data_IF_737803765477
#
_entry.id   IF_737803765477
#
_cell.length_a   1.000
_cell.length_b   1.000
_cell.length_c   1.000
_cell.angle_alpha   90.00
_cell.angle_beta   90.00
_cell.angle_gamma   90.00
#
_symmetry.space_group_name_H-M   'P 1'
#
loop_
_entity.id
_entity.type
_entity.pdbx_description
1 polymer ?
#
# COMPACT_ATOMS: atom_id res chain seq x y z
N UNK A 1 1.15 -13.33 0.40
CA UNK A 1 1.67 -12.79 1.51
C UNK A 1 2.12 -11.46 1.71
N UNK A 2 2.84 -10.86 0.85
CA UNK A 2 3.81 -9.42 0.57
C UNK A 2 2.60 -8.53 1.04
N UNK A 3 1.35 -8.22 0.68
CA UNK A 3 0.87 -6.88 1.40
C UNK A 3 0.19 -7.30 2.39
N UNK A 4 0.18 -8.30 2.79
CA UNK A 4 -0.14 -8.36 4.65
C UNK A 4 0.90 -8.55 5.24
N UNK A 5 1.96 -8.45 4.79
CA UNK A 5 3.41 -8.24 5.31
C UNK A 5 3.64 -7.32 5.54
N UNK A 6 3.40 -6.06 4.58
CA UNK A 6 3.74 -4.80 4.45
C UNK A 6 2.45 -4.18 4.79
N UNK A 7 1.33 -4.25 5.21
CA UNK A 7 0.37 -3.85 5.75
C UNK A 7 0.19 -3.99 7.69
N UNK A 8 0.61 -5.17 7.72
CA UNK A 8 1.48 -5.80 9.24
C UNK A 8 2.14 -4.85 9.80
N UNK A 9 3.50 -4.48 8.88
CA UNK A 9 4.73 -3.97 8.98
C UNK A 9 4.10 -2.43 9.72
N UNK A 10 3.15 -1.57 8.88
CA UNK A 10 2.99 0.02 8.47
C UNK A 10 1.88 0.05 9.61
N UNK A 11 1.10 -1.04 10.58
CA UNK A 11 0.17 -1.01 11.90
C UNK A 11 1.59 -1.42 12.75
N UNK A 12 2.77 -2.03 12.77
CA UNK A 12 3.51 -2.53 13.30
C UNK A 12 4.74 -0.83 13.89
N UNK A 13 4.95 -0.62 12.87
CA UNK A 13 5.67 0.83 12.76
C UNK A 13 4.91 2.19 13.82
N UNK A 14 3.81 1.81 13.29
CA UNK A 14 2.76 2.97 14.17
C UNK A 14 2.73 2.85 15.62
N UNK A 15 2.56 1.57 15.79
CA UNK A 15 2.05 1.30 17.70
C UNK A 15 3.59 1.17 17.78
N UNK A 16 4.22 1.20 17.46
CA UNK A 16 6.18 1.92 18.12
C UNK A 16 6.31 2.98 18.35
N UNK A 17 5.57 3.81 17.97
CA UNK A 17 5.39 5.10 17.88
C UNK A 17 4.61 5.67 18.75
N UNK A 18 3.83 5.15 19.24
CA UNK A 18 2.75 5.47 20.40
C UNK A 18 1.49 5.73 19.67
N UNK A 19 1.08 5.67 17.95
CA UNK A 19 0.23 5.76 17.25
C UNK A 19 -0.65 4.44 16.83
N UNK A 20 -1.88 4.60 17.33
CA UNK A 20 -2.58 3.75 16.55
C UNK A 20 -3.28 3.63 15.20
N UNK A 21 -2.74 2.74 14.27
CA UNK A 21 -3.27 2.91 12.80
C UNK A 21 -3.99 1.96 12.22
N UNK A 22 -5.09 1.60 12.25
CA UNK A 22 -6.72 1.25 11.99
C UNK A 22 -6.71 1.13 10.28
N UNK A 23 -6.23 2.42 10.00
CA UNK A 23 -6.16 2.79 8.39
C UNK A 23 -5.42 2.54 7.28
N UNK A 24 -4.78 1.14 7.79
CA UNK A 24 -3.84 0.57 6.47
C UNK A 24 -4.20 0.11 5.60
N UNK A 25 -5.74 -0.51 5.79
CA UNK A 25 -6.45 -0.93 4.75
C UNK A 25 -6.85 -0.09 3.38
N UNK A 26 -6.84 1.12 4.38
CA UNK A 26 -7.23 2.32 3.08
C UNK A 26 -6.09 2.82 2.89
N UNK A 27 -5.27 3.03 3.08
CA UNK A 27 -3.71 3.42 2.69
C UNK A 27 -3.73 2.73 1.46
N UNK A 28 -3.33 0.72 1.91
CA UNK A 28 -3.28 0.00 1.04
C UNK A 28 -4.30 0.14 -0.49
N UNK A 29 -5.16 0.16 -0.17
CA UNK A 29 -6.08 0.45 -1.47
C UNK A 29 -6.05 1.94 -2.25
N UNK A 30 -5.88 2.70 -1.29
CA UNK A 30 -5.32 3.94 -2.48
C UNK A 30 -3.92 3.71 -2.90
N UNK A 31 -2.78 3.32 -2.44
CA UNK A 31 -1.82 2.97 -3.21
C UNK A 31 -1.91 1.87 -4.14
N UNK A 32 -2.87 0.74 -4.26
CA UNK A 32 -3.41 -0.04 -5.19
C UNK A 32 -3.91 0.40 -6.14
N UNK A 33 -4.76 1.39 -5.79
CA UNK A 33 -5.52 2.31 -6.71
C UNK A 33 -4.82 2.93 -8.02
N UNK A 34 -3.44 3.93 -7.18
CA UNK A 34 -2.71 4.85 -8.01
C UNK A 34 -1.38 3.28 -8.34
N UNK A 35 -0.88 2.58 -8.27
CA UNK A 35 -0.19 1.20 -9.03
C UNK A 35 -1.00 1.15 -10.03
N UNK A 36 -2.55 0.62 -10.17
CA UNK A 36 -3.25 -0.11 -11.35
C UNK A 36 -3.79 1.36 -12.46
N UNK A 37 -3.78 2.92 -12.02
CA UNK A 37 -3.86 3.58 -12.75
C UNK A 37 -2.30 4.02 -13.54
N UNK A 38 -1.27 3.66 -12.90
CA UNK A 38 0.12 3.90 -13.40
C UNK A 38 0.21 2.75 -14.93
N UNK A 39 -0.48 1.73 -13.96
CA UNK A 39 -0.11 0.57 -15.03
C UNK A 39 -0.53 0.07 -16.80
N UNK A 40 -2.49 1.10 -15.76
CA UNK A 40 -3.51 0.62 -16.95
C UNK A 40 -3.41 2.00 -17.86
N UNK A 41 -3.61 3.30 -17.18
CA UNK A 41 -3.66 4.39 -18.13
C UNK A 41 -2.20 4.97 -18.38
N UNK A 42 -1.11 4.74 -18.21
CA UNK A 42 0.14 4.92 -18.05
C UNK A 42 0.89 4.13 -19.07
N UNK A 43 0.55 3.02 -18.95
CA UNK A 43 1.13 2.33 -18.89
C UNK A 43 2.82 1.66 -18.64
N UNK A 44 2.97 2.54 -17.92
CA UNK A 44 4.22 2.49 -16.74
C UNK A 44 4.83 1.03 -16.34
N UNK A 45 6.45 0.88 -16.24
CA UNK A 45 6.89 0.06 -15.56
C UNK A 45 6.75 -0.51 -14.39
N UNK A 46 6.44 -1.30 -14.01
CA UNK A 46 6.36 -2.07 -12.60
C UNK A 46 6.99 -1.22 -11.35
N UNK A 47 8.24 -0.65 -11.71
CA UNK A 47 8.62 0.04 -10.45
C UNK A 47 8.41 1.44 -10.15
N UNK A 48 7.82 2.16 -11.35
CA UNK A 48 7.33 3.59 -11.34
C UNK A 48 5.93 3.61 -10.80
N UNK A 49 5.30 2.19 -10.93
CA UNK A 49 3.75 1.81 -10.60
C UNK A 49 3.94 1.63 -8.61
N UNK A 50 5.28 1.25 -8.48
CA UNK A 50 5.23 0.64 -7.17
C UNK A 50 5.74 2.28 -6.37
N UNK A 51 6.61 2.87 -6.99
CA UNK A 51 6.83 4.30 -6.49
C UNK A 51 5.61 5.30 -6.33
N UNK A 52 4.70 5.17 -7.38
CA UNK A 52 3.15 6.01 -6.93
C UNK A 52 2.90 5.58 -5.82
N UNK A 53 2.25 3.95 -6.01
CA UNK A 53 1.75 3.41 -4.68
C UNK A 53 2.33 3.55 -3.43
N UNK A 54 3.68 3.62 -3.15
CA UNK A 54 3.80 4.34 -2.12
C UNK A 54 3.75 5.62 -1.38
N UNK A 55 3.70 6.45 -3.19
CA UNK A 55 3.61 7.81 -2.37
C UNK A 55 1.49 8.30 -2.12
N UNK A 56 1.63 7.55 -2.65
CA UNK A 56 -0.14 7.68 -2.27
C UNK A 56 -0.72 7.34 -1.09
N UNK A 57 -0.21 5.64 -0.85
CA UNK A 57 -0.46 5.01 0.33
C UNK A 57 0.20 6.04 1.24
N UNK A 58 1.29 6.56 1.37
CA UNK A 58 1.97 7.61 2.22
C UNK A 58 1.21 8.65 2.39
N UNK A 59 0.90 9.76 1.73
CA UNK A 59 -0.25 10.44 1.18
C UNK A 59 -1.06 10.58 2.67
N UNK A 60 -1.63 9.27 2.12
CA UNK A 60 -3.26 8.96 2.62
C UNK A 60 -3.08 8.44 4.19
N UNK A 61 -1.82 7.98 4.67
CA UNK A 61 -1.56 7.67 5.80
C UNK A 61 -1.34 9.16 6.44
N UNK A 62 -0.39 9.77 5.93
CA UNK A 62 -0.28 11.21 7.16
C UNK A 62 -1.26 12.03 6.92
N UNK A 63 -2.47 11.58 6.50
CA UNK A 63 -3.57 12.63 7.08
C UNK A 63 -4.17 12.48 8.52
N UNK A 64 -4.61 11.30 9.27
CA UNK A 64 -4.66 10.91 10.06
C UNK A 64 -3.86 11.50 11.45
N UNK A 65 -2.24 11.32 10.75
CA UNK A 65 -1.43 12.16 11.93
C UNK A 65 -1.30 13.14 11.59
N UNK A 66 -1.63 14.21 10.80
CA UNK A 66 -2.11 15.55 10.51
C UNK A 66 -2.95 16.09 11.51
N UNK A 67 -3.83 15.34 11.67
CA UNK A 67 -5.19 15.79 12.47
C UNK A 67 -5.07 15.38 14.03
N UNK A 68 -4.19 14.10 14.02
CA UNK A 68 -3.83 14.23 15.27
C UNK A 68 -2.80 15.19 16.19
N UNK A 69 -1.76 15.82 15.05
CA UNK A 69 -0.82 16.42 15.25
C UNK A 69 -1.32 18.14 15.77
N UNK A 70 -1.86 18.53 14.58
CA UNK A 70 -2.70 20.12 14.81
C UNK A 70 -3.64 20.30 15.30
N UNK A 71 -4.54 19.54 15.44
CA UNK A 71 -5.78 19.66 15.57
C UNK A 71 -6.39 18.60 17.56
N UNK A 72 -4.96 17.88 17.43
CA UNK A 72 -5.57 16.91 18.67
C UNK A 72 -6.44 15.89 18.75
N UNK A 73 -6.72 15.91 17.24
CA UNK A 73 -7.85 14.56 17.23
C UNK A 73 -7.49 13.14 17.29
N UNK A 74 -7.91 12.25 18.04
CA UNK A 74 -8.20 11.18 18.21
C UNK A 74 -7.67 10.15 16.82
N UNK A 75 -6.85 9.93 16.68
CA UNK A 75 -5.85 8.86 15.82
C UNK A 75 -6.73 7.97 14.88
N UNK A 76 -7.10 7.17 16.75
CA UNK A 76 -8.54 5.65 15.97
C UNK A 76 -9.60 6.04 15.53
N UNK A 77 -10.19 7.04 15.59
CA UNK A 77 -11.60 7.90 15.04
C UNK A 77 -10.91 8.15 13.38
N UNK A 78 -9.85 8.70 13.38
CA UNK A 78 -10.00 9.79 12.21
C UNK A 78 -9.14 7.93 11.19
N UNK A 79 -8.40 7.74 11.54
CA UNK A 79 -7.59 6.10 10.77
C UNK A 79 -8.65 5.66 10.24
N UNK A 80 -10.26 4.93 11.11
CA UNK A 80 -10.94 4.16 11.12
C UNK A 80 -11.98 5.29 10.08
N UNK A 81 -12.19 6.85 9.67
CA UNK A 81 -12.84 7.32 9.04
C UNK A 81 -12.36 7.43 7.71
N UNK A 82 -10.94 7.52 7.65
CA UNK A 82 -10.66 7.63 6.29
C UNK A 82 -9.96 6.47 5.62
N UNK A 83 -10.28 5.22 6.19
CA UNK A 83 -10.30 4.14 6.01
C UNK A 83 -11.31 3.32 5.07
N UNK A 84 -12.75 3.70 5.46
CA UNK A 84 -13.88 3.82 4.52
C UNK A 84 -13.98 4.73 3.90
N UNK A 85 -13.26 6.01 3.39
CA UNK A 85 -13.75 6.78 3.16
C UNK A 85 -12.41 6.60 1.59
N UNK A 86 -11.31 6.01 1.70
CA UNK A 86 -10.51 5.38 0.67
C UNK A 86 -10.74 4.61 0.20
N UNK A 87 -11.60 3.80 0.79
CA UNK A 87 -12.04 2.29 -0.04
C UNK A 87 -13.36 2.86 -0.64
N UNK A 88 -14.23 3.56 -0.41
CA UNK A 88 -15.24 3.94 -1.23
C UNK A 88 -14.96 5.14 -1.76
N UNK A 89 -14.00 5.74 -2.10
CA UNK A 89 -13.63 6.49 -3.36
C UNK A 89 -12.84 5.88 -4.20
N UNK A 90 -12.23 5.02 -3.93
CA UNK A 90 -11.15 4.16 -4.87
C UNK A 90 -12.09 3.17 -5.45
N UNK A 91 -13.15 2.50 -5.06
CA UNK A 91 -14.41 2.25 -5.76
C UNK A 91 -15.13 2.86 -6.65
N UNK A 92 -15.43 3.96 -6.22
CA UNK A 92 -16.00 4.80 -7.25
C UNK A 92 -15.24 5.30 -8.31
N UNK A 93 -14.11 5.94 -7.97
CA UNK A 93 -12.87 5.92 -8.72
C UNK A 93 -12.26 4.61 -10.40
N UNK A 94 -12.36 3.54 -9.86
CA UNK A 94 -12.59 2.09 -10.78
C UNK A 94 -14.18 1.86 -11.05
N UNK A 95 -15.01 1.89 -10.59
CA UNK A 95 -16.08 1.56 -11.14
C UNK A 95 -16.78 2.62 -12.05
N UNK A 96 -16.96 3.82 -11.59
CA UNK A 96 -17.26 5.30 -12.85
C UNK A 96 -18.84 4.92 -13.27
N UNK A 97 -19.80 4.09 -12.29
CA UNK A 97 -21.03 3.23 -12.68
C UNK A 97 -21.08 2.72 -13.93
N UNK A 98 -19.75 1.71 -13.89
CA UNK A 98 -19.76 0.72 -14.80
C UNK A 98 -19.17 0.42 -16.09
N UNK A 99 -18.53 2.22 -16.09
CA UNK A 99 -17.92 2.36 -17.13
C UNK A 99 -16.71 2.97 -17.51
N UNK A 100 -15.87 2.72 -15.95
CA UNK A 100 -14.58 3.31 -15.55
C UNK A 100 -13.60 2.26 -16.56
N UNK A 101 -12.65 3.29 -17.02
CA UNK A 101 -11.48 2.51 -18.34
C UNK A 101 -10.62 1.12 -17.52
N UNK A 102 -10.66 1.18 -15.87
CA UNK A 102 -10.16 0.01 -15.41
C UNK A 102 -10.90 -1.30 -14.27
N UNK A 103 -12.31 -0.96 -14.97
CA UNK A 103 -13.03 -1.96 -14.44
C UNK A 103 -13.45 -2.96 -16.12
N UNK A 104 -13.80 -3.66 -15.30
CA UNK A 104 -13.97 -5.22 -16.52
C UNK A 104 -15.47 -5.85 -15.80
N UNK A 105 -16.45 -4.84 -17.07
CA UNK A 105 -17.60 -5.65 -16.65
C UNK A 105 -18.30 -7.42 -16.94
N UNK A 106 -17.42 -7.84 -17.41
CA UNK A 106 -17.94 -9.41 -17.32
C UNK A 106 -17.42 -9.92 -16.82
N UNK A 107 -16.42 -9.35 -15.65
CA UNK A 107 -15.64 -10.23 -14.34
C UNK A 107 -16.43 -9.48 -13.17
N UNK A 108 -17.15 -8.25 -13.39
CA UNK A 108 -16.96 -7.27 -11.98
C UNK A 108 -15.76 -7.04 -11.61
N UNK A 109 -14.25 -6.57 -11.85
CA UNK A 109 -13.97 -6.69 -11.12
C UNK A 109 -12.46 -5.45 -11.92
N UNK A 110 -11.22 -5.02 -11.26
CA UNK A 110 -10.15 -4.70 -12.17
C UNK A 110 -10.11 -5.38 -13.38
N UNK A 111 -9.23 -4.48 -14.56
CA UNK A 111 -9.16 -5.47 -15.66
C UNK A 111 -7.57 -6.52 -15.12
N UNK A 112 -7.80 -7.20 -15.34
CA UNK A 112 -6.32 -8.41 -15.34
C UNK A 112 -5.19 -7.88 -15.96
N UNK A 113 -4.29 -7.50 -15.98
CA UNK A 113 -3.21 -7.46 -16.47
C UNK A 113 -2.42 -8.39 -17.01
N UNK A 114 -2.35 -9.74 -16.18
CA UNK A 114 -1.52 -10.53 -16.31
C UNK A 114 -2.27 -11.61 -18.25
N UNK A 115 -3.15 -11.06 -18.40
CA UNK A 115 -4.11 -10.94 -19.45
C UNK A 115 -3.88 -10.50 -20.66
N UNK A 116 -2.96 -9.49 -20.68
CA UNK A 116 -2.86 -8.34 -21.67
C UNK A 116 -1.30 -8.12 -22.04
N UNK A 117 -0.66 -8.74 -22.91
CA UNK A 117 0.42 -8.72 -23.21
C UNK A 117 1.02 -6.99 -23.22
N UNK A 118 0.27 -6.39 -23.36
CA UNK A 118 0.28 -4.93 -23.18
C UNK A 118 0.46 -3.89 -21.96
N UNK A 119 0.32 -4.74 -20.70
CA UNK A 119 0.76 -4.47 -19.66
C UNK A 119 1.93 -5.13 -19.22
N UNK A 120 2.71 -6.06 -20.05
CA UNK A 120 3.24 -6.79 -19.28
C UNK A 120 4.66 -5.89 -18.29
N UNK A 121 5.28 -5.36 -19.26
CA UNK A 121 5.98 -4.03 -18.21
C UNK A 121 5.53 -3.64 -16.94
N UNK A 122 4.36 -3.64 -16.72
CA UNK A 122 4.05 -3.29 -15.08
C UNK A 122 3.62 -4.31 -14.04
N UNK A 123 3.90 -5.60 -14.58
CA UNK A 123 4.09 -6.61 -14.05
C UNK A 123 5.18 -6.70 -13.34
N UNK A 124 4.82 -7.11 -11.94
CA UNK A 124 6.17 -7.25 -10.98
C UNK A 124 6.74 -8.49 -11.37
N UNK A 125 7.93 -8.52 -11.88
CA UNK A 125 8.33 -10.06 -12.34
C UNK A 125 8.72 -11.20 -11.63
N UNK A 126 8.56 -12.56 -11.88
CA UNK A 126 8.52 -13.52 -10.61
C UNK A 126 10.00 -13.92 -10.90
N UNK A 127 10.88 -13.97 -11.71
CA UNK A 127 12.25 -14.57 -12.11
C UNK A 127 12.84 -16.02 -12.34
N UNK A 128 11.17 -16.46 -12.33
CA UNK A 128 11.26 -18.23 -12.16
C UNK A 128 10.85 -18.65 -10.91
N UNK A 129 10.65 -17.74 -9.78
CA UNK A 129 10.33 -18.23 -8.53
C UNK A 129 9.13 -19.27 -8.80
N UNK A 130 8.03 -19.06 -9.41
CA UNK A 130 7.01 -19.65 -9.47
C UNK A 130 6.76 -21.29 -9.84
N UNK A 131 8.58 -21.53 -10.63
CA UNK A 131 8.56 -23.04 -10.62
C UNK A 131 9.82 -22.97 -9.65
N UNK A 132 10.30 -22.44 -9.01
CA UNK A 132 10.87 -22.87 -7.80
C UNK A 132 10.23 -22.98 -6.59
N UNK A 133 9.42 -22.96 -6.14
CA UNK A 133 8.37 -22.71 -5.34
C UNK A 133 6.88 -23.47 -5.30
N UNK A 134 6.76 -23.98 -6.95
CA UNK A 134 5.62 -24.54 -7.12
C UNK A 134 4.45 -23.91 -6.74
N UNK A 135 4.07 -22.67 -7.02
CA UNK A 135 3.29 -21.44 -6.88
C UNK A 135 2.79 -20.70 -8.13
N UNK A 136 1.73 -20.31 -8.26
CA UNK A 136 0.99 -19.38 -9.63
C UNK A 136 1.53 -17.93 -9.09
N UNK A 137 2.00 -17.47 -7.61
CA UNK A 137 1.45 -16.12 -6.98
C UNK A 137 2.83 -15.70 -6.29
N UNK A 138 3.98 -16.34 -6.39
CA UNK A 138 5.43 -16.14 -5.72
C UNK A 138 6.25 -15.18 -6.98
N UNK A 139 5.90 -13.73 -6.62
CA UNK A 139 6.75 -12.57 -7.06
C UNK A 139 8.17 -12.31 -6.24
N UNK A 140 8.85 -11.53 -6.95
CA UNK A 140 9.40 -10.60 -6.15
C UNK A 140 9.14 -10.18 -5.11
N UNK A 141 8.08 -9.74 -4.98
CA UNK A 141 7.34 -8.96 -3.57
C UNK A 141 7.57 -8.94 -2.76
N UNK A 142 8.06 -10.53 -2.11
CA UNK A 142 8.24 -11.76 -1.30
C UNK A 142 9.17 -10.76 -0.59
N UNK A 143 10.33 -11.02 -1.44
CA UNK A 143 11.90 -10.45 -1.11
C UNK A 143 11.84 -9.16 -0.90
N UNK A 144 11.10 -8.32 -1.77
CA UNK A 144 10.98 -6.56 -0.87
C UNK A 144 10.41 -6.52 0.20
N UNK A 145 9.33 -7.00 0.41
CA UNK A 145 8.58 -7.05 1.37
C UNK A 145 9.55 -7.14 2.65
N UNK A 146 10.49 -8.02 3.10
CA UNK A 146 11.19 -9.11 3.93
C UNK A 146 12.57 -7.75 3.57
N UNK A 147 12.86 -7.25 2.83
CA UNK A 147 14.20 -6.01 2.63
C UNK A 147 13.47 -5.06 3.70
N UNK A 148 12.07 -4.61 3.06
CA UNK A 148 11.50 -3.18 3.60
C UNK A 148 11.70 -3.60 5.29
N UNK A 149 11.47 -4.64 6.12
CA UNK A 149 10.78 -5.50 6.92
C UNK A 149 12.44 -5.09 8.13
N UNK A 150 13.60 -5.15 7.19
CA UNK A 150 14.63 -5.41 7.34
C UNK A 150 14.96 -3.55 8.02
N UNK A 151 14.97 -2.64 7.13
CA UNK A 151 14.94 -1.82 6.77
C UNK A 151 14.31 -1.08 7.91
N UNK A 152 13.22 -0.99 8.21
CA UNK A 152 12.01 -0.85 8.95
C UNK A 152 13.27 -1.06 10.40
N UNK A 153 13.19 -2.26 10.57
CA UNK A 153 14.09 -2.85 11.73
C UNK A 153 15.63 -2.20 12.52
N UNK A 154 15.75 -1.73 11.16
CA UNK A 154 17.50 -1.01 11.58
C UNK A 154 17.16 0.36 11.60
N UNK A 155 15.90 1.11 11.35
CA UNK A 155 15.75 2.29 11.56
C UNK A 155 14.96 2.59 12.74
N UNK A 156 14.23 1.64 13.12
CA UNK A 156 14.00 1.81 14.36
C UNK A 156 14.56 1.33 15.37
N UNK A 157 15.64 0.82 15.17
CA UNK A 157 16.67 0.48 16.61
C UNK A 157 18.18 0.66 16.40
N UNK A 158 18.44 1.15 15.56
CA UNK A 158 19.84 1.57 14.95
C UNK A 158 20.34 3.07 14.37
N UNK A 159 19.02 3.84 14.26
CA UNK A 159 19.10 5.22 14.26
C UNK A 159 18.55 6.19 15.27
N UNK A 160 19.03 7.00 15.29
CA UNK A 160 18.87 8.29 16.23
C UNK A 160 17.44 8.62 16.03
N UNK A 161 16.97 8.60 15.12
CA UNK A 161 15.41 9.01 14.36
C UNK A 161 14.76 7.99 15.56
N UNK A 162 15.02 6.49 15.12
CA UNK A 162 13.89 5.31 15.72
C UNK A 162 14.07 5.74 17.59
N UNK A 163 15.39 6.12 17.43
CA UNK A 163 15.25 6.48 19.08
C UNK A 163 14.51 7.44 19.47
N UNK A 164 14.11 8.39 19.27
CA UNK A 164 13.36 9.98 19.38
C UNK A 164 11.77 9.58 18.91
N UNK A 165 11.71 8.83 17.83
CA UNK A 165 10.28 8.20 17.63
C UNK A 165 10.01 6.90 18.65
N UNK A 166 10.76 6.70 19.17
CA UNK A 166 10.34 5.74 20.33
C UNK A 166 9.99 6.42 21.58
N UNK A 167 10.57 7.28 22.27
CA UNK A 167 10.57 8.23 22.63
C UNK A 167 9.57 9.15 22.93
N UNK A 168 9.19 9.51 22.16
CA UNK A 168 7.22 10.51 21.34
C UNK A 168 6.64 9.00 21.88
N UNK A 169 6.56 7.96 21.59
CA UNK A 169 5.68 6.86 22.25
C UNK A 169 5.46 6.22 23.19
N UNK A 170 6.54 6.59 23.94
CA UNK A 170 6.04 6.28 25.77
C UNK A 170 6.06 7.31 26.28
N UNK A 171 5.69 8.76 25.48
CA UNK A 171 5.04 9.73 26.54
C UNK A 171 3.60 9.80 26.23
#
# INVERSE_FOLDING_TARGET
AAPLIMTGLSVAFAFKTGLFNIGAAGQYTLGAYGALYCAIMLKMPWYVCLIVATILGGIWGAIPGFFKAYFNINEVITSIMFNWIGLYLVNELIYQNGTGPMYDVRNTRTLNLSKNAEYAQSIIPDFGLNKMFQTNSTTIAIFLAAAVAILIWVILNKTTFGYELKAVGLN
#
